data_IF_143938366655
#
_entry.id   IF_143938366655
#
_cell.length_a   1.000
_cell.length_b   1.000
_cell.length_c   1.000
_cell.angle_alpha   90.00
_cell.angle_beta   90.00
_cell.angle_gamma   90.00
#
_symmetry.space_group_name_H-M   'P 1'
#
loop_
_entity.id
_entity.type
_entity.pdbx_description
1 polymer ?
2 non-polymer ?
3 non-polymer ?
4 water ?
#
# COMPACT_ATOMS: atom_id res chain seq x y z
N UNK A 1 -24.33 9.35 26.39
CA UNK A 1 -24.76 8.03 26.85
C UNK A 1 -23.80 6.92 26.44
N UNK A 2 -24.07 5.72 26.94
CA UNK A 2 -23.23 4.54 26.80
C UNK A 2 -23.97 3.49 25.98
N UNK A 3 -23.31 2.96 24.93
CA UNK A 3 -23.93 1.93 24.11
C UNK A 3 -23.07 1.55 22.90
N UNK A 4 -23.50 0.52 22.16
CA UNK A 4 -22.81 0.05 20.97
C UNK A 4 -22.59 1.19 19.97
N UNK A 5 -21.39 1.25 19.42
CA UNK A 5 -21.05 2.22 18.37
C UNK A 5 -20.53 1.46 17.17
N UNK A 6 -21.18 1.64 16.02
CA UNK A 6 -20.71 1.03 14.78
C UNK A 6 -19.32 1.56 14.44
N UNK A 7 -18.49 0.72 13.84
CA UNK A 7 -17.25 1.21 13.24
C UNK A 7 -17.61 1.90 11.94
N UNK A 8 -17.23 3.17 11.80
CA UNK A 8 -17.72 4.01 10.72
C UNK A 8 -16.67 4.18 9.63
N UNK A 9 -17.13 4.45 8.42
CA UNK A 9 -16.22 4.81 7.34
C UNK A 9 -15.52 6.12 7.68
N UNK A 10 -14.34 6.32 7.08
CA UNK A 10 -13.54 7.51 7.33
C UNK A 10 -13.08 8.14 6.02
N UNK A 11 -13.09 9.47 5.99
CA UNK A 11 -12.45 10.22 4.91
C UNK A 11 -11.49 11.25 5.49
N UNK A 12 -10.94 12.12 4.65
CA UNK A 12 -10.10 13.19 5.15
C UNK A 12 -10.95 14.32 5.74
N UNK A 13 -10.42 14.95 6.78
CA UNK A 13 -11.06 16.14 7.33
C UNK A 13 -10.74 17.39 6.50
N UNK A 14 -9.51 17.49 6.01
CA UNK A 14 -9.05 18.63 5.24
C UNK A 14 -8.29 18.13 4.01
N UNK A 15 -8.16 19.01 3.03
CA UNK A 15 -7.39 18.65 1.85
C UNK A 15 -5.89 18.68 2.17
N UNK A 16 -5.15 17.79 1.51
CA UNK A 16 -3.70 17.66 1.60
C UNK A 16 -3.09 17.96 0.24
N UNK A 17 -2.00 18.73 0.23
CA UNK A 17 -1.28 19.07 -1.00
C UNK A 17 0.18 18.72 -0.83
N UNK A 18 0.77 18.10 -1.84
CA UNK A 18 2.19 17.75 -1.80
C UNK A 18 2.76 17.81 -3.21
N UNK A 19 4.05 18.13 -3.30
CA UNK A 19 4.74 18.16 -4.58
C UNK A 19 5.93 17.22 -4.49
N UNK A 20 6.18 16.47 -5.55
CA UNK A 20 7.23 15.47 -5.50
C UNK A 20 7.66 15.02 -6.89
N UNK A 21 8.32 13.87 -6.93
CA UNK A 21 8.86 13.31 -8.17
C UNK A 21 8.48 11.84 -8.26
N UNK A 22 8.16 11.39 -9.46
CA UNK A 22 7.88 9.98 -9.64
C UNK A 22 9.17 9.16 -9.58
N UNK A 23 9.11 8.04 -8.85
CA UNK A 23 10.29 7.19 -8.69
C UNK A 23 10.81 6.72 -10.04
N UNK A 24 9.91 6.26 -10.91
CA UNK A 24 10.33 5.67 -12.18
C UNK A 24 10.35 6.67 -13.33
N UNK A 25 9.41 7.61 -13.36
CA UNK A 25 9.37 8.55 -14.48
C UNK A 25 10.29 9.74 -14.29
N UNK A 26 10.66 10.04 -13.06
CA UNK A 26 11.39 11.26 -12.78
C UNK A 26 10.58 12.52 -12.96
N UNK A 27 9.28 12.44 -13.21
CA UNK A 27 8.53 13.65 -13.49
C UNK A 27 8.10 14.35 -12.20
N UNK A 28 8.05 15.67 -12.26
CA UNK A 28 7.48 16.46 -11.18
C UNK A 28 5.97 16.28 -11.17
N UNK A 29 5.39 16.10 -9.98
CA UNK A 29 3.97 15.79 -9.87
C UNK A 29 3.40 16.53 -8.67
N UNK A 30 2.19 17.06 -8.85
CA UNK A 30 1.46 17.73 -7.78
C UNK A 30 0.36 16.80 -7.33
N UNK A 31 0.30 16.55 -6.03
CA UNK A 31 -0.65 15.63 -5.44
C UNK A 31 -1.63 16.43 -4.58
N UNK A 32 -2.93 16.14 -4.71
CA UNK A 32 -3.96 16.71 -3.83
C UNK A 32 -4.87 15.59 -3.37
N UNK A 33 -4.93 15.36 -2.06
CA UNK A 33 -5.84 14.36 -1.48
C UNK A 33 -7.10 15.09 -1.00
N UNK A 34 -8.28 14.63 -1.44
CA UNK A 34 -9.52 15.33 -1.05
C UNK A 34 -10.50 14.37 -0.37
N UNK A 35 -11.33 14.88 0.55
CA UNK A 35 -12.38 14.05 1.12
C UNK A 35 -13.33 13.57 0.03
N UNK A 36 -14.03 12.48 0.33
CA UNK A 36 -14.95 11.91 -0.64
C UNK A 36 -16.14 11.32 0.10
N UNK A 37 -17.28 11.17 -0.58
CA UNK A 37 -18.49 10.67 0.07
C UNK A 37 -18.38 9.20 0.45
N UNK A 38 -19.32 8.77 1.29
CA UNK A 38 -19.38 7.38 1.70
C UNK A 38 -19.43 6.45 0.48
N UNK A 39 -18.76 5.30 0.59
CA UNK A 39 -18.71 4.25 -0.42
C UNK A 39 -18.04 4.68 -1.72
N UNK A 40 -17.28 5.79 -1.72
CA UNK A 40 -16.53 6.16 -2.92
C UNK A 40 -15.31 5.25 -3.12
N UNK A 41 -14.68 4.84 -2.03
CA UNK A 41 -13.38 4.19 -2.10
C UNK A 41 -12.30 5.22 -2.41
N UNK A 42 -11.12 4.71 -2.77
CA UNK A 42 -9.99 5.57 -3.15
C UNK A 42 -9.98 5.66 -4.66
N UNK A 43 -10.01 6.89 -5.20
CA UNK A 43 -10.12 7.10 -6.63
C UNK A 43 -9.00 8.05 -7.07
N UNK A 44 -8.19 7.62 -8.04
CA UNK A 44 -7.11 8.44 -8.59
C UNK A 44 -7.62 9.25 -9.78
N UNK A 45 -7.24 10.53 -9.82
CA UNK A 45 -7.78 11.48 -10.80
C UNK A 45 -6.62 12.18 -11.49
N UNK A 46 -6.42 11.89 -12.78
CA UNK A 46 -5.42 12.58 -13.59
C UNK A 46 -5.96 13.95 -13.98
N UNK A 47 -5.62 14.97 -13.21
CA UNK A 47 -6.11 16.32 -13.46
C UNK A 47 -5.30 17.07 -14.50
N UNK A 48 -4.21 16.50 -15.01
CA UNK A 48 -3.52 17.11 -16.14
C UNK A 48 -4.22 16.83 -17.46
N UNK A 49 -5.18 15.92 -17.49
CA UNK A 49 -5.88 15.58 -18.72
C UNK A 49 -7.22 16.30 -18.78
N UNK A 50 -7.68 16.57 -20.00
CA UNK A 50 -8.97 17.20 -20.23
C UNK A 50 -9.75 16.33 -21.22
N UNK A 51 -10.82 15.66 -20.77
CA UNK A 51 -11.36 15.66 -19.40
C UNK A 51 -10.50 14.90 -18.41
N UNK A 52 -10.72 15.17 -17.13
CA UNK A 52 -10.03 14.44 -16.08
C UNK A 52 -10.40 12.97 -16.17
N UNK A 53 -9.39 12.11 -16.06
CA UNK A 53 -9.61 10.66 -16.09
C UNK A 53 -9.50 10.13 -14.67
N UNK A 54 -10.54 9.42 -14.23
CA UNK A 54 -10.62 8.93 -12.85
C UNK A 54 -10.52 7.42 -12.87
N UNK A 55 -9.66 6.87 -12.02
CA UNK A 55 -9.46 5.42 -11.95
C UNK A 55 -9.63 4.94 -10.50
N UNK A 56 -10.70 4.22 -10.19
CA UNK A 56 -10.82 3.64 -8.85
C UNK A 56 -9.64 2.71 -8.57
N UNK A 57 -9.12 2.80 -7.34
CA UNK A 57 -8.01 1.96 -6.90
C UNK A 57 -8.56 0.60 -6.50
N UNK A 58 -8.87 -0.21 -7.52
CA UNK A 58 -9.46 -1.54 -7.34
C UNK A 58 -8.71 -2.56 -8.21
N UNK A 59 -8.72 -3.81 -7.73
CA UNK A 59 -7.92 -4.86 -8.36
C UNK A 59 -8.21 -4.99 -9.85
N UNK A 60 -9.47 -4.81 -10.24
CA UNK A 60 -9.86 -4.94 -11.64
C UNK A 60 -9.17 -3.91 -12.54
N UNK A 61 -8.63 -2.83 -11.99
CA UNK A 61 -8.01 -1.78 -12.78
C UNK A 61 -6.51 -1.86 -12.82
N UNK A 62 -5.92 -2.92 -12.28
CA UNK A 62 -4.48 -3.03 -12.23
C UNK A 62 -3.98 -3.43 -13.61
N UNK A 63 -3.07 -2.65 -14.17
CA UNK A 63 -2.51 -2.94 -15.46
C UNK A 63 -1.25 -3.77 -15.27
N UNK A 64 -0.10 -3.22 -15.63
CA UNK A 64 1.11 -3.96 -15.39
C UNK A 64 1.47 -3.91 -13.90
N UNK A 65 2.14 -4.96 -13.46
CA UNK A 65 2.55 -5.06 -12.05
C UNK A 65 4.05 -5.31 -11.98
N UNK A 66 4.77 -4.80 -12.97
CA UNK A 66 6.21 -4.98 -13.12
C UNK A 66 6.99 -4.39 -11.94
N UNK A 67 7.58 -3.20 -12.10
CA UNK A 67 8.35 -2.64 -10.98
C UNK A 67 7.43 -2.11 -9.88
N UNK A 68 6.27 -1.55 -10.25
CA UNK A 68 5.35 -1.02 -9.25
C UNK A 68 3.93 -1.46 -9.58
N UNK A 69 2.97 -1.09 -8.73
CA UNK A 69 1.56 -1.35 -8.99
C UNK A 69 1.00 -0.16 -9.76
N UNK A 70 0.42 -0.45 -10.92
CA UNK A 70 -0.05 0.56 -11.87
C UNK A 70 -1.53 0.36 -12.14
N UNK A 71 -2.28 1.46 -12.17
CA UNK A 71 -3.69 1.43 -12.52
C UNK A 71 -3.83 1.90 -13.96
N UNK A 72 -4.77 1.32 -14.70
CA UNK A 72 -4.94 1.66 -16.11
C UNK A 72 -6.42 1.83 -16.44
N UNK A 73 -6.70 2.76 -17.35
CA UNK A 73 -8.04 2.91 -17.93
C UNK A 73 -7.82 3.41 -19.34
N UNK A 74 -8.11 2.56 -20.33
CA UNK A 74 -7.75 2.90 -21.70
C UNK A 74 -6.25 3.04 -21.82
N UNK A 75 -5.82 4.16 -22.39
CA UNK A 75 -4.40 4.47 -22.56
C UNK A 75 -3.84 5.30 -21.41
N UNK A 76 -4.60 5.51 -20.35
CA UNK A 76 -4.21 6.39 -19.24
C UNK A 76 -3.78 5.50 -18.08
N UNK A 77 -2.64 5.82 -17.47
CA UNK A 77 -2.14 5.04 -16.35
C UNK A 77 -1.90 5.94 -15.14
N UNK A 78 -1.96 5.35 -13.95
CA UNK A 78 -1.43 5.96 -12.73
C UNK A 78 -0.43 4.97 -12.15
N UNK A 79 0.81 5.40 -12.01
CA UNK A 79 1.88 4.48 -11.64
C UNK A 79 2.25 4.60 -10.16
N UNK A 80 2.72 3.49 -9.61
CA UNK A 80 3.31 3.44 -8.27
C UNK A 80 2.33 3.93 -7.19
N UNK A 81 1.17 3.27 -7.14
CA UNK A 81 0.16 3.64 -6.14
C UNK A 81 0.38 2.96 -4.79
N UNK A 82 1.35 2.04 -4.68
CA UNK A 82 1.33 1.10 -3.55
C UNK A 82 1.67 1.79 -2.23
N UNK A 83 2.57 2.76 -2.24
CA UNK A 83 3.00 3.34 -0.97
C UNK A 83 1.93 4.29 -0.43
N UNK A 84 1.30 5.07 -1.30
CA UNK A 84 0.21 5.91 -0.83
C UNK A 84 -0.98 5.07 -0.38
N UNK A 85 -1.30 4.01 -1.12
CA UNK A 85 -2.41 3.15 -0.72
C UNK A 85 -2.11 2.45 0.61
N UNK A 86 -0.84 2.14 0.86
CA UNK A 86 -0.49 1.56 2.16
C UNK A 86 -0.80 2.53 3.28
N UNK A 87 -0.51 3.82 3.08
CA UNK A 87 -0.84 4.83 4.09
C UNK A 87 -2.34 4.92 4.33
N UNK A 88 -3.13 4.92 3.25
CA UNK A 88 -4.60 4.95 3.35
C UNK A 88 -5.12 3.76 4.13
N UNK A 89 -4.65 2.56 3.75
CA UNK A 89 -5.06 1.36 4.47
C UNK A 89 -4.63 1.41 5.93
N UNK A 90 -3.39 1.81 6.18
CA UNK A 90 -2.87 1.78 7.54
C UNK A 90 -3.58 2.74 8.47
N UNK A 91 -4.10 3.85 7.94
CA UNK A 91 -4.85 4.81 8.76
C UNK A 91 -6.37 4.60 8.70
N UNK A 92 -6.84 3.60 7.97
CA UNK A 92 -8.26 3.31 7.91
C UNK A 92 -9.08 4.28 7.07
N UNK A 93 -8.49 4.86 6.04
CA UNK A 93 -9.21 5.79 5.17
C UNK A 93 -9.98 5.00 4.11
N UNK A 94 -11.31 5.10 4.15
CA UNK A 94 -12.15 4.42 3.18
C UNK A 94 -12.30 5.18 1.88
N UNK A 95 -12.49 6.50 1.95
CA UNK A 95 -12.96 7.27 0.82
C UNK A 95 -12.08 8.49 0.63
N UNK A 96 -11.57 8.67 -0.59
CA UNK A 96 -10.78 9.86 -0.90
C UNK A 96 -10.59 9.97 -2.40
N UNK A 97 -10.47 11.21 -2.88
CA UNK A 97 -9.97 11.47 -4.22
C UNK A 97 -8.49 11.82 -4.16
N UNK A 98 -7.70 11.17 -5.01
CA UNK A 98 -6.27 11.43 -5.14
C UNK A 98 -6.08 12.08 -6.50
N UNK A 99 -5.87 13.40 -6.49
CA UNK A 99 -5.61 14.13 -7.72
C UNK A 99 -4.11 14.18 -7.97
N UNK A 100 -3.70 13.85 -9.20
CA UNK A 100 -2.31 13.83 -9.65
C UNK A 100 -2.18 14.62 -10.95
N UNK A 101 -1.12 15.42 -11.05
CA UNK A 101 -0.88 16.21 -12.25
C UNK A 101 -0.03 15.46 -13.26
N UNK A 102 0.31 14.20 -12.99
CA UNK A 102 1.19 13.41 -13.82
C UNK A 102 0.89 11.94 -13.55
N UNK A 103 1.53 11.06 -14.34
CA UNK A 103 1.10 9.66 -14.35
C UNK A 103 1.54 8.90 -13.09
N UNK A 104 2.45 9.42 -12.29
CA UNK A 104 3.04 8.63 -11.19
C UNK A 104 2.90 9.37 -9.87
N UNK A 105 2.47 8.65 -8.85
CA UNK A 105 2.42 9.19 -7.49
C UNK A 105 3.82 9.63 -7.09
N UNK A 106 3.99 10.74 -6.37
CA UNK A 106 5.34 11.13 -5.94
C UNK A 106 5.92 10.14 -4.93
N UNK A 107 7.22 9.90 -5.04
CA UNK A 107 7.89 8.93 -4.20
C UNK A 107 8.17 9.45 -2.79
N UNK A 108 8.27 10.76 -2.60
CA UNK A 108 8.49 11.34 -1.25
C UNK A 108 9.85 10.82 -0.78
N UNK A 109 9.95 10.23 0.41
CA UNK A 109 11.22 9.72 0.91
C UNK A 109 11.35 8.20 0.72
N UNK A 110 10.48 7.59 -0.09
CA UNK A 110 10.53 6.16 -0.37
C UNK A 110 9.66 5.31 0.51
N UNK A 111 9.05 5.88 1.55
CA UNK A 111 8.22 5.18 2.51
C UNK A 111 6.81 5.78 2.50
N UNK A 112 5.99 5.33 3.46
CA UNK A 112 4.68 5.90 3.67
C UNK A 112 4.69 7.00 4.72
N UNK A 113 5.84 7.27 5.35
CA UNK A 113 5.96 8.21 6.45
C UNK A 113 5.44 9.60 6.12
N UNK A 114 5.91 10.20 5.01
CA UNK A 114 5.43 11.54 4.69
C UNK A 114 3.95 11.59 4.42
N UNK A 115 3.39 10.55 3.79
CA UNK A 115 1.94 10.49 3.59
C UNK A 115 1.20 10.41 4.92
N UNK A 116 1.62 9.52 5.83
CA UNK A 116 0.88 9.46 7.09
C UNK A 116 1.00 10.76 7.87
N UNK A 117 2.14 11.44 7.79
CA UNK A 117 2.27 12.70 8.50
C UNK A 117 1.32 13.75 7.92
N UNK A 118 1.32 13.90 6.59
CA UNK A 118 0.43 14.87 5.94
C UNK A 118 -1.04 14.57 6.23
N UNK A 119 -1.44 13.30 6.15
CA UNK A 119 -2.83 12.93 6.42
C UNK A 119 -3.19 13.18 7.88
N UNK A 120 -2.33 12.75 8.80
CA UNK A 120 -2.66 12.91 10.21
C UNK A 120 -2.62 14.37 10.64
N UNK A 121 -1.83 15.20 9.96
CA UNK A 121 -1.87 16.63 10.23
C UNK A 121 -3.21 17.21 9.81
N UNK A 122 -3.69 16.83 8.64
CA UNK A 122 -4.99 17.28 8.17
C UNK A 122 -6.11 16.72 9.03
N UNK A 123 -5.97 15.49 9.51
CA UNK A 123 -6.98 14.87 10.34
C UNK A 123 -7.98 14.07 9.51
N UNK A 124 -8.64 13.14 10.19
CA UNK A 124 -9.64 12.28 9.57
C UNK A 124 -11.04 12.66 10.03
N UNK A 125 -12.02 12.23 9.25
CA UNK A 125 -13.42 12.54 9.49
C UNK A 125 -14.21 11.24 9.43
N UNK A 126 -14.83 10.85 10.54
CA UNK A 126 -15.73 9.70 10.49
C UNK A 126 -17.03 10.08 9.77
N UNK A 127 -17.58 9.14 9.04
CA UNK A 127 -18.76 9.38 8.21
C UNK A 127 -19.92 8.50 8.66
N UNK A 128 -21.13 8.93 8.30
CA UNK A 128 -22.36 8.30 8.78
C UNK A 128 -22.73 7.09 7.93
N UNK A 129 -21.91 6.05 8.07
CA UNK A 129 -22.13 4.79 7.37
C UNK A 129 -21.14 3.78 7.92
N UNK A 130 -21.58 2.53 8.01
CA UNK A 130 -20.73 1.48 8.57
C UNK A 130 -19.55 1.19 7.64
N UNK A 131 -18.38 1.01 8.24
CA UNK A 131 -17.21 0.56 7.51
C UNK A 131 -17.38 -0.91 7.15
N UNK A 132 -17.11 -1.25 5.89
CA UNK A 132 -17.20 -2.62 5.41
C UNK A 132 -15.81 -3.25 5.40
N UNK A 133 -15.74 -4.50 5.88
CA UNK A 133 -14.51 -5.28 5.89
C UNK A 133 -14.72 -6.52 5.04
N UNK A 134 -13.65 -6.96 4.40
CA UNK A 134 -13.62 -8.26 3.71
C UNK A 134 -12.98 -9.26 4.66
N UNK A 135 -13.76 -10.27 5.08
CA UNK A 135 -13.27 -11.27 6.01
C UNK A 135 -12.88 -12.53 5.24
N UNK A 136 -11.65 -12.99 5.44
CA UNK A 136 -11.17 -14.24 4.86
C UNK A 136 -11.82 -15.38 5.62
N UNK A 137 -12.51 -16.27 4.90
CA UNK A 137 -13.06 -17.44 5.58
C UNK A 137 -12.49 -18.76 5.11
N UNK A 138 -11.73 -18.81 4.03
CA UNK A 138 -10.98 -19.99 3.64
C UNK A 138 -9.56 -19.59 3.28
N UNK A 139 -8.65 -20.55 3.37
CA UNK A 139 -7.29 -20.31 2.89
C UNK A 139 -7.29 -20.20 1.38
N UNK A 140 -6.63 -19.17 0.85
CA UNK A 140 -6.50 -18.93 -0.59
C UNK A 140 -5.01 -18.72 -0.89
N UNK A 141 -4.48 -19.46 -1.84
CA UNK A 141 -3.04 -19.45 -2.09
C UNK A 141 -2.79 -19.34 -3.59
N UNK A 142 -1.82 -18.52 -3.97
CA UNK A 142 -1.32 -18.49 -5.34
C UNK A 142 0.19 -18.65 -5.28
N UNK A 143 0.73 -19.46 -6.19
CA UNK A 143 2.17 -19.62 -6.32
C UNK A 143 2.55 -19.50 -7.80
N UNK A 144 3.81 -19.16 -7.99
CA UNK A 144 4.43 -19.11 -9.33
C UNK A 144 5.90 -19.41 -9.10
N UNK A 145 6.33 -20.61 -9.50
CA UNK A 145 7.68 -21.02 -9.18
C UNK A 145 7.84 -21.12 -7.67
N UNK A 146 8.86 -20.44 -7.14
CA UNK A 146 9.16 -20.47 -5.71
C UNK A 146 8.61 -19.25 -4.97
N UNK A 147 7.75 -18.46 -5.61
CA UNK A 147 7.07 -17.36 -4.95
C UNK A 147 5.69 -17.80 -4.49
N UNK A 148 5.26 -17.27 -3.35
CA UNK A 148 3.98 -17.66 -2.78
C UNK A 148 3.33 -16.47 -2.09
N UNK A 149 2.01 -16.38 -2.19
CA UNK A 149 1.23 -15.40 -1.46
C UNK A 149 -0.05 -16.09 -1.02
N UNK A 150 -0.44 -15.92 0.25
CA UNK A 150 -1.56 -16.67 0.79
C UNK A 150 -2.36 -15.79 1.74
N UNK A 151 -3.68 -15.99 1.70
CA UNK A 151 -4.62 -15.47 2.69
C UNK A 151 -5.05 -16.62 3.60
N UNK A 152 -5.07 -16.39 4.91
CA UNK A 152 -5.59 -17.39 5.83
C UNK A 152 -6.60 -16.72 6.75
N UNK A 153 -7.64 -17.43 7.19
CA UNK A 153 -8.55 -16.84 8.18
C UNK A 153 -7.80 -16.43 9.42
N UNK A 154 -8.16 -15.28 9.97
CA UNK A 154 -7.53 -14.78 11.18
C UNK A 154 -8.44 -13.70 11.75
N UNK A 155 -8.73 -13.81 13.04
CA UNK A 155 -9.62 -12.87 13.72
C UNK A 155 -8.82 -11.61 14.07
N UNK A 156 -8.57 -10.80 13.05
CA UNK A 156 -7.74 -9.61 13.18
C UNK A 156 -7.18 -9.24 11.82
N UNK A 157 -6.03 -8.58 11.83
CA UNK A 157 -5.29 -8.34 10.59
C UNK A 157 -3.81 -8.45 10.88
N UNK A 158 -3.14 -9.33 10.15
CA UNK A 158 -1.77 -9.71 10.39
C UNK A 158 -1.12 -9.95 9.03
N UNK A 159 0.13 -9.49 8.87
CA UNK A 159 0.89 -9.67 7.63
C UNK A 159 2.25 -10.23 7.98
N UNK A 160 2.63 -11.33 7.34
CA UNK A 160 3.95 -11.91 7.49
C UNK A 160 4.61 -11.92 6.12
N UNK A 161 5.93 -11.72 6.11
CA UNK A 161 6.67 -11.69 4.86
C UNK A 161 8.06 -12.25 5.07
N UNK A 162 8.54 -12.99 4.08
CA UNK A 162 9.91 -13.48 4.06
C UNK A 162 10.49 -13.23 2.68
N UNK A 163 11.69 -12.66 2.64
CA UNK A 163 12.45 -12.50 1.42
C UNK A 163 13.67 -13.42 1.49
N UNK A 164 14.27 -13.69 0.33
CA UNK A 164 15.40 -14.59 0.24
C UNK A 164 16.42 -14.05 -0.77
N UNK A 165 17.07 -12.95 -0.39
CA UNK A 165 18.12 -12.35 -1.19
C UNK A 165 19.46 -12.94 -0.76
N UNK A 166 20.27 -13.35 -1.74
CA UNK A 166 21.62 -13.83 -1.47
C UNK A 166 22.55 -12.64 -1.65
N UNK A 167 22.70 -11.86 -0.59
CA UNK A 167 23.43 -10.61 -0.70
C UNK A 167 24.08 -10.27 0.64
N UNK A 168 25.33 -9.79 0.63
CA UNK A 168 26.03 -9.56 1.90
C UNK A 168 25.29 -8.64 2.86
N UNK A 169 24.40 -7.78 2.36
CA UNK A 169 23.73 -6.85 3.25
C UNK A 169 22.78 -7.57 4.21
N UNK A 170 22.39 -8.80 3.89
CA UNK A 170 21.48 -9.57 4.74
C UNK A 170 22.18 -10.60 5.61
N UNK A 171 23.51 -10.66 5.60
CA UNK A 171 24.23 -11.57 6.47
C UNK A 171 24.04 -11.19 7.94
N UNK A 173 20.94 -11.06 9.10
CA UNK A 173 19.52 -10.72 9.18
C UNK A 173 18.63 -11.94 8.88
N UNK A 174 17.40 -11.90 9.39
CA UNK A 174 16.47 -13.01 9.21
C UNK A 174 15.76 -12.95 7.86
N UNK A 175 15.59 -11.76 7.29
CA UNK A 175 14.80 -11.56 6.07
C UNK A 175 13.35 -11.97 6.27
N UNK A 176 12.85 -11.85 7.50
CA UNK A 176 11.51 -12.30 7.85
C UNK A 176 10.93 -11.37 8.91
N UNK A 177 9.67 -11.00 8.75
CA UNK A 177 8.97 -10.22 9.77
C UNK A 177 7.50 -10.57 9.76
N UNK A 178 6.89 -10.50 10.94
CA UNK A 178 5.46 -10.67 11.11
C UNK A 178 4.94 -9.50 11.93
N UNK A 179 3.85 -8.91 11.50
CA UNK A 179 3.24 -7.78 12.18
C UNK A 179 1.76 -8.04 12.34
N UNK A 180 1.26 -7.88 13.57
CA UNK A 180 -0.17 -7.98 13.87
C UNK A 180 -0.68 -6.56 14.10
N UNK A 181 -1.53 -6.08 13.18
CA UNK A 181 -1.99 -4.69 13.22
C UNK A 181 -3.26 -4.52 14.04
N UNK A 182 -4.03 -5.59 14.25
CA UNK A 182 -5.01 -5.53 15.32
C UNK A 182 -4.35 -5.37 16.70
N UNK A 183 -2.99 -5.32 16.78
CA UNK A 183 -2.28 -5.18 18.06
C UNK A 183 -1.25 -4.05 18.02
N UNK A 184 -0.29 -4.10 17.08
CA UNK A 184 0.70 -3.04 16.92
C UNK A 184 0.18 -1.97 15.96
N UNK A 185 0.99 -0.95 15.71
CA UNK A 185 0.53 0.20 14.92
C UNK A 185 1.28 0.24 13.60
N UNK A 186 0.51 0.39 12.52
CA UNK A 186 1.09 0.60 11.20
C UNK A 186 2.06 1.77 11.21
N UNK A 187 1.66 2.91 11.78
CA UNK A 187 2.55 4.07 11.79
C UNK A 187 3.86 3.73 12.45
N UNK A 188 3.79 3.02 13.58
CA UNK A 188 4.99 2.67 14.34
C UNK A 188 5.81 1.61 13.62
N UNK A 189 5.18 0.50 13.24
CA UNK A 189 5.94 -0.67 12.82
C UNK A 189 6.51 -0.55 11.41
N UNK A 190 5.77 0.12 10.51
CA UNK A 190 6.00 -0.14 9.09
C UNK A 190 6.08 1.11 8.24
N UNK A 191 5.40 2.19 8.66
CA UNK A 191 5.16 3.31 7.73
C UNK A 191 6.44 3.96 7.25
N UNK A 192 7.51 3.94 8.07
CA UNK A 192 8.76 4.62 7.76
C UNK A 192 9.74 3.77 6.94
N UNK A 193 9.37 2.55 6.57
CA UNK A 193 10.29 1.68 5.84
C UNK A 193 10.38 2.11 4.37
N UNK A 194 11.58 2.48 3.93
CA UNK A 194 11.78 3.00 2.58
C UNK A 194 11.95 1.88 1.55
N UNK A 195 11.56 2.18 0.31
CA UNK A 195 11.88 1.28 -0.78
C UNK A 195 13.40 1.19 -0.92
N UNK A 196 13.85 0.24 -1.74
CA UNK A 196 15.28 -0.06 -1.88
C UNK A 196 15.55 -0.60 -3.27
N UNK A 197 16.79 -0.46 -3.70
CA UNK A 197 17.22 -1.03 -4.96
C UNK A 197 18.70 -1.34 -4.91
N UNK A 198 19.10 -2.37 -5.62
CA UNK A 198 20.51 -2.71 -5.78
C UNK A 198 21.07 -2.02 -7.01
N UNK A 199 22.30 -1.52 -6.90
CA UNK A 199 22.90 -0.75 -7.97
C UNK A 199 22.89 -1.52 -9.29
N UNK A 200 23.16 -2.82 -9.23
CA UNK A 200 23.17 -3.63 -10.44
C UNK A 200 21.81 -3.60 -11.13
N UNK A 201 20.72 -3.66 -10.36
CA UNK A 201 19.39 -3.60 -10.95
C UNK A 201 19.00 -2.16 -11.30
N UNK A 202 19.42 -1.18 -10.49
CA UNK A 202 19.10 0.21 -10.81
C UNK A 202 19.70 0.60 -12.15
N UNK A 203 20.92 0.11 -12.44
CA UNK A 203 21.56 0.41 -13.72
C UNK A 203 20.77 -0.17 -14.88
N UNK A 204 20.34 -1.43 -14.76
CA UNK A 204 19.47 -2.01 -15.77
C UNK A 204 18.18 -1.19 -15.92
N UNK A 205 17.53 -0.88 -14.80
CA UNK A 205 16.29 -0.13 -14.85
C UNK A 205 16.47 1.18 -15.62
N UNK A 206 17.52 1.94 -15.30
CA UNK A 206 17.75 3.19 -15.99
C UNK A 206 17.88 2.98 -17.49
N UNK A 207 18.60 1.94 -17.90
CA UNK A 207 18.73 1.63 -19.32
C UNK A 207 17.38 1.36 -19.97
N UNK A 208 16.35 1.04 -19.18
CA UNK A 208 15.00 0.83 -19.67
C UNK A 208 14.08 2.01 -19.40
N UNK A 209 14.63 3.16 -19.04
CA UNK A 209 13.84 4.36 -18.75
C UNK A 209 12.99 4.19 -17.50
N UNK A 210 13.44 3.40 -16.54
CA UNK A 210 12.80 3.27 -15.24
C UNK A 210 13.74 3.79 -14.15
N UNK A 211 13.22 3.91 -12.93
CA UNK A 211 13.98 4.39 -11.78
C UNK A 211 14.62 5.76 -12.03
N UNK A 212 14.03 6.56 -12.93
CA UNK A 212 14.69 7.82 -13.32
C UNK A 212 14.71 8.83 -12.19
N UNK A 213 13.77 8.75 -11.26
CA UNK A 213 13.73 9.64 -10.13
C UNK A 213 14.39 9.10 -8.88
N UNK A 214 14.95 7.89 -8.90
CA UNK A 214 15.51 7.31 -7.70
C UNK A 214 16.83 7.95 -7.30
N UNK A 215 17.08 7.99 -5.99
CA UNK A 215 18.33 8.50 -5.43
C UNK A 215 18.37 8.14 -3.97
N UNK A 216 19.50 8.43 -3.31
CA UNK A 216 19.59 8.16 -1.88
C UNK A 216 18.59 8.98 -1.08
N UNK A 217 18.04 10.04 -1.66
CA UNK A 217 17.05 10.86 -0.97
C UNK A 217 15.69 10.18 -0.87
N UNK A 218 15.40 9.19 -1.71
CA UNK A 218 14.09 8.54 -1.66
C UNK A 218 14.19 7.03 -1.70
N UNK A 219 15.36 6.45 -1.42
CA UNK A 219 15.49 5.00 -1.46
C UNK A 219 16.75 4.55 -0.74
N UNK A 220 16.69 3.37 -0.15
CA UNK A 220 17.90 2.67 0.28
C UNK A 220 18.61 2.16 -0.97
N UNK A 221 19.84 2.64 -1.22
CA UNK A 221 20.63 2.20 -2.36
C UNK A 221 21.74 1.28 -1.86
N UNK A 222 21.81 0.09 -2.44
CA UNK A 222 22.74 -0.97 -2.02
C UNK A 222 23.65 -1.30 -3.19
N UNK A 223 24.96 -1.29 -2.96
CA UNK A 223 25.90 -1.74 -3.98
C UNK A 223 26.20 -3.22 -3.73
N UNK A 224 27.31 -3.72 -4.24
CA UNK A 224 27.52 -5.16 -4.14
C UNK A 224 27.73 -5.62 -2.70
N UNK A 225 28.07 -4.70 -1.77
CA UNK A 225 28.32 -5.09 -0.39
C UNK A 225 27.53 -4.33 0.67
N UNK A 226 27.20 -3.06 0.48
CA UNK A 226 26.66 -2.31 1.60
C UNK A 226 25.62 -1.27 1.16
N UNK A 227 24.91 -0.74 2.17
CA UNK A 227 24.01 0.39 1.99
C UNK A 227 24.83 1.65 1.75
N UNK A 228 24.51 2.38 0.68
CA UNK A 228 25.30 3.57 0.37
C UNK A 228 24.80 4.81 1.11
N UNK A 229 23.54 4.85 1.50
CA UNK A 229 23.02 6.00 2.24
C UNK A 229 23.88 6.28 3.45
N UNK A 230 24.43 7.50 3.49
CA UNK A 230 25.41 7.85 4.52
C UNK A 230 24.83 7.76 5.92
N UNK A 231 23.52 7.96 6.06
CA UNK A 231 22.90 7.93 7.38
C UNK A 231 22.20 6.60 7.68
N UNK A 232 22.39 5.59 6.84
CA UNK A 232 22.06 4.23 7.25
C UNK A 232 20.59 3.87 7.16
N UNK A 233 20.20 2.90 7.98
CA UNK A 233 18.85 2.32 7.95
C UNK A 233 18.03 2.84 9.11
N UNK A 234 16.71 2.92 8.90
CA UNK A 234 15.77 3.33 9.93
C UNK A 234 15.35 2.17 10.83
N UNK A 235 15.46 0.95 10.32
CA UNK A 235 15.16 -0.27 11.04
C UNK A 235 16.16 -1.33 10.62
N UNK A 236 16.52 -2.20 11.56
CA UNK A 236 17.46 -3.27 11.25
C UNK A 236 16.91 -4.19 10.16
N UNK A 237 15.59 -4.34 10.10
CA UNK A 237 14.92 -5.16 9.09
C UNK A 237 14.11 -4.30 8.12
N UNK A 238 14.68 -3.16 7.69
CA UNK A 238 13.91 -2.19 6.91
C UNK A 238 13.43 -2.79 5.59
N UNK A 239 14.26 -3.64 4.96
CA UNK A 239 13.89 -4.20 3.67
C UNK A 239 12.60 -5.00 3.75
N UNK A 240 12.53 -5.95 4.68
CA UNK A 240 11.34 -6.77 4.74
C UNK A 240 10.16 -5.96 5.28
N UNK A 241 10.43 -4.96 6.14
CA UNK A 241 9.34 -4.08 6.56
C UNK A 241 8.76 -3.32 5.39
N UNK A 242 9.60 -2.99 4.40
CA UNK A 242 9.04 -2.31 3.23
C UNK A 242 8.21 -3.27 2.40
N UNK A 243 8.63 -4.54 2.31
CA UNK A 243 7.82 -5.53 1.60
C UNK A 243 6.43 -5.65 2.23
N UNK A 244 6.36 -5.57 3.55
CA UNK A 244 5.07 -5.59 4.23
C UNK A 244 4.26 -4.34 3.90
N UNK A 245 4.90 -3.18 3.93
CA UNK A 245 4.26 -1.94 3.49
C UNK A 245 3.65 -2.10 2.09
N UNK A 246 4.45 -2.56 1.12
CA UNK A 246 3.95 -2.78 -0.25
C UNK A 246 2.78 -3.74 -0.26
N UNK A 247 2.86 -4.81 0.53
CA UNK A 247 1.78 -5.78 0.56
C UNK A 247 0.49 -5.16 1.08
N UNK A 248 0.57 -4.37 2.17
CA UNK A 248 -0.61 -3.70 2.71
C UNK A 248 -1.23 -2.79 1.64
N UNK A 249 -0.41 -2.03 0.93
CA UNK A 249 -0.94 -1.18 -0.13
C UNK A 249 -1.58 -1.98 -1.26
N UNK A 250 -0.89 -3.04 -1.73
CA UNK A 250 -1.43 -3.84 -2.82
C UNK A 250 -2.73 -4.53 -2.41
N UNK A 251 -2.80 -5.00 -1.16
CA UNK A 251 -4.03 -5.63 -0.67
C UNK A 251 -5.18 -4.64 -0.57
N UNK A 252 -4.90 -3.35 -0.44
CA UNK A 252 -6.01 -2.41 -0.32
C UNK A 252 -6.71 -2.20 -1.66
N UNK A 253 -6.18 -2.72 -2.76
CA UNK A 253 -6.92 -2.77 -4.02
C UNK A 253 -8.17 -3.63 -3.92
N UNK A 254 -8.31 -4.42 -2.86
CA UNK A 254 -9.61 -5.04 -2.60
C UNK A 254 -10.71 -4.00 -2.39
N UNK A 255 -10.35 -2.78 -2.00
CA UNK A 255 -11.33 -1.73 -1.78
C UNK A 255 -11.88 -1.64 -0.37
N UNK A 256 -11.46 -2.53 0.52
CA UNK A 256 -11.93 -2.56 1.90
C UNK A 256 -10.84 -3.17 2.76
N UNK A 257 -10.85 -2.83 4.04
CA UNK A 257 -9.90 -3.41 4.97
C UNK A 257 -10.17 -4.89 5.12
N UNK A 258 -9.11 -5.63 5.45
CA UNK A 258 -9.16 -7.09 5.54
C UNK A 258 -9.24 -7.54 6.99
N UNK A 259 -10.04 -8.57 7.22
CA UNK A 259 -9.99 -9.34 8.46
C UNK A 259 -9.42 -10.69 8.08
N UNK A 260 -8.13 -10.89 8.34
CA UNK A 260 -7.45 -12.08 7.88
C UNK A 260 -5.96 -11.91 8.04
N UNK A 261 -5.23 -12.93 7.56
CA UNK A 261 -3.78 -12.96 7.63
C UNK A 261 -3.22 -13.10 6.22
N UNK A 262 -2.21 -12.30 5.90
CA UNK A 262 -1.49 -12.42 4.64
C UNK A 262 -0.09 -12.93 4.94
N UNK A 263 0.34 -13.92 4.15
CA UNK A 263 1.70 -14.47 4.26
C UNK A 263 2.34 -14.39 2.89
N UNK A 264 3.47 -13.71 2.81
CA UNK A 264 4.18 -13.54 1.54
C UNK A 264 5.54 -14.19 1.61
N UNK A 265 5.90 -14.93 0.55
CA UNK A 265 7.25 -15.47 0.42
C UNK A 265 7.77 -15.09 -0.96
N UNK A 266 8.70 -14.14 -0.98
CA UNK A 266 9.27 -13.60 -2.22
C UNK A 266 8.19 -13.01 -3.13
N UNK A 267 7.04 -12.64 -2.57
CA UNK A 267 5.97 -12.09 -3.39
C UNK A 267 6.29 -10.65 -3.81
N UNK A 268 5.51 -10.15 -4.76
CA UNK A 268 5.65 -8.79 -5.22
C UNK A 268 4.34 -8.35 -5.82
N UNK A 269 4.36 -7.18 -6.46
CA UNK A 269 3.10 -6.59 -6.91
C UNK A 269 2.34 -7.55 -7.81
N UNK A 270 3.03 -8.23 -8.72
CA UNK A 270 2.32 -9.08 -9.67
C UNK A 270 1.61 -10.23 -8.96
N UNK A 271 2.33 -10.97 -8.11
CA UNK A 271 1.70 -12.09 -7.42
C UNK A 271 0.65 -11.60 -6.42
N UNK A 272 0.90 -10.46 -5.78
CA UNK A 272 -0.09 -9.93 -4.86
C UNK A 272 -1.42 -9.74 -5.56
N UNK A 273 -1.39 -9.14 -6.75
CA UNK A 273 -2.62 -8.91 -7.49
C UNK A 273 -3.22 -10.20 -8.02
N UNK A 274 -2.39 -11.18 -8.39
CA UNK A 274 -2.93 -12.49 -8.72
C UNK A 274 -3.66 -13.08 -7.53
N UNK A 275 -3.13 -12.89 -6.32
CA UNK A 275 -3.82 -13.38 -5.13
C UNK A 275 -5.17 -12.70 -4.95
N UNK A 276 -5.22 -11.38 -5.14
CA UNK A 276 -6.50 -10.69 -5.01
C UNK A 276 -7.50 -11.16 -6.05
N UNK A 277 -7.05 -11.41 -7.27
CA UNK A 277 -8.01 -11.81 -8.31
C UNK A 277 -8.57 -13.19 -8.03
N UNK A 278 -7.72 -14.10 -7.52
CA UNK A 278 -8.20 -15.43 -7.16
C UNK A 278 -9.17 -15.36 -5.99
N UNK A 279 -8.85 -14.55 -4.97
CA UNK A 279 -9.74 -14.38 -3.84
C UNK A 279 -11.10 -13.86 -4.30
N UNK A 280 -11.09 -12.77 -5.05
CA UNK A 280 -12.35 -12.17 -5.50
C UNK A 280 -13.19 -13.20 -6.24
N UNK A 281 -12.56 -14.03 -7.06
CA UNK A 281 -13.34 -14.99 -7.83
C UNK A 281 -13.90 -16.11 -6.95
N UNK A 282 -13.26 -16.42 -5.83
CA UNK A 282 -13.69 -17.52 -4.97
C UNK A 282 -14.57 -16.98 -3.85
N UNK A 283 -15.84 -16.76 -4.18
CA UNK A 283 -16.76 -16.11 -3.25
C UNK A 283 -17.08 -16.96 -2.03
N UNK A 284 -16.72 -18.25 -2.03
CA UNK A 284 -16.82 -19.02 -0.80
C UNK A 284 -15.71 -18.69 0.18
N UNK A 285 -14.66 -17.99 -0.25
CA UNK A 285 -13.51 -17.75 0.61
C UNK A 285 -13.57 -16.42 1.35
N UNK A 286 -14.59 -15.60 1.12
CA UNK A 286 -14.64 -14.30 1.79
C UNK A 286 -16.09 -13.84 1.86
N UNK A 287 -16.34 -12.91 2.78
CA UNK A 287 -17.62 -12.23 2.89
C UNK A 287 -17.36 -10.81 3.37
N UNK A 288 -18.33 -9.93 3.11
CA UNK A 288 -18.27 -8.54 3.55
C UNK A 288 -19.01 -8.41 4.87
N UNK A 289 -18.34 -7.86 5.90
CA UNK A 289 -18.93 -7.74 7.23
C UNK A 289 -18.83 -6.30 7.71
N UNK A 290 -19.74 -5.93 8.61
CA UNK A 290 -19.67 -4.68 9.36
C UNK A 290 -19.68 -5.01 10.86
N UNK A 291 -19.37 -4.01 11.68
CA UNK A 291 -19.33 -4.21 13.13
C UNK A 291 -20.17 -3.12 13.79
N UNK A 292 -21.29 -3.53 14.38
CA UNK A 292 -22.23 -2.63 15.02
C UNK A 292 -21.77 -2.22 16.42
N UNK A 293 -20.79 -2.92 16.98
CA UNK A 293 -20.24 -2.58 18.29
C UNK A 293 -18.72 -2.68 18.19
N UNK A 294 -18.06 -1.52 18.15
CA UNK A 294 -16.60 -1.52 18.04
C UNK A 294 -15.93 -2.35 19.14
N UNK A 295 -16.58 -2.47 20.29
CA UNK A 295 -15.97 -3.16 21.42
C UNK A 295 -15.85 -4.66 21.18
N UNK A 296 -16.60 -5.24 20.26
CA UNK A 296 -16.51 -6.67 20.02
C UNK A 296 -15.82 -7.00 18.70
N UNK A 297 -15.33 -5.98 17.99
CA UNK A 297 -14.69 -6.19 16.70
C UNK A 297 -13.25 -6.66 16.89
N UNK A 298 -12.70 -7.38 15.92
CA UNK A 298 -11.33 -7.90 16.08
C UNK A 298 -10.24 -6.89 15.76
N UNK A 299 -10.63 -5.69 15.36
CA UNK A 299 -9.74 -4.67 14.82
C UNK A 299 -10.15 -3.32 15.42
N UNK A 300 -9.18 -2.46 15.68
CA UNK A 300 -9.49 -1.11 16.17
C UNK A 300 -8.62 -0.09 15.48
N UNK A 301 -9.03 1.18 15.56
CA UNK A 301 -8.37 2.28 14.88
C UNK A 301 -8.08 3.43 15.83
N UNK A 302 -7.00 4.16 15.55
CA UNK A 302 -6.66 5.40 16.25
C UNK A 302 -7.85 6.34 16.31
N UNK A 303 -7.82 7.28 17.24
CA UNK A 303 -8.76 8.39 17.18
C UNK A 303 -8.59 9.12 15.85
N UNK A 304 -9.67 9.69 15.30
CA UNK A 304 -9.59 10.40 14.02
C UNK A 304 -8.93 11.78 14.18
X LIG B 1 13.44 -2.93 -6.29
X LIG B 1 16.53 -3.63 -6.71
X LIG B 1 15.53 -3.13 -7.65
X LIG B 1 9.09 -1.10 -4.53
X LIG B 1 20.53 6.42 -7.27
X LIG B 1 19.29 5.56 -7.20
X LIG B 1 18.32 4.90 -7.13
X LIG B 1 17.07 4.07 -7.06
X LIG B 1 16.15 3.34 -7.03
X LIG B 1 14.62 1.73 -8.15
X LIG B 1 14.98 2.40 -7.00
X LIG B 1 9.79 -3.91 -4.19
X LIG B 1 10.95 -2.98 -4.57
X LIG B 1 11.82 -2.74 -3.31
X LIG B 1 10.39 -1.64 -5.13
X LIG B 1 11.68 -0.28 -6.90
X LIG B 1 12.85 0.69 -6.96
X LIG B 1 13.23 1.34 -5.81
X LIG B 1 14.31 2.20 -5.82
X LIG B 1 13.55 0.86 -8.13
X LIG B 1 21.73 5.53 -7.59
X LIG B 1 14.48 -3.85 -6.93
X LIG B 1 15.49 -4.36 -5.99
X LIG B 1 11.38 -0.71 -5.57
X LIG B 1 7.78 -1.21 -5.13
X LIG B 1 11.10 -0.66 -7.86
X LIG B 1 22.00 5.71 -8.96
X LIG B 1 9.23 -0.57 -3.48
X LIG B 1 6.87 -0.74 -4.51
X LIG B 1 12.50 -5.12 -5.04
X LIG B 1 11.22 -4.47 -6.80
X LIG B 1 12.03 -3.91 -5.72
X LIG B 1 13.14 -2.28 -6.95
X LIG B 1 13.83 -2.46 -5.54
X LIG B 1 15.67 -3.46 -8.55
X LIG B 1 15.43 -2.16 -7.61
X LIG B 1 20.42 7.09 -7.97
X LIG B 1 20.68 6.86 -6.42
X LIG B 1 15.09 1.86 -8.94
X LIG B 1 10.15 -4.77 -3.91
X LIG B 1 9.22 -4.03 -4.96
X LIG B 1 9.29 -3.51 -3.46
X LIG B 1 11.85 -1.79 -3.12
X LIG B 1 12.71 -3.08 -3.47
X LIG B 1 11.43 -3.21 -2.56
X LIG B 1 10.70 -1.34 -4.27
X LIG B 1 12.76 1.21 -5.02
X LIG B 1 14.56 2.66 -5.05
X LIG B 1 13.28 0.41 -8.90
X LIG B 1 22.49 5.80 -7.07
X LIG B 1 21.51 4.61 -7.42
X LIG B 1 14.09 -4.57 -7.47
X LIG B 1 15.35 -4.03 -5.09
X LIG B 1 15.60 -5.32 -6.04
X LIG B 1 11.88 -0.39 -4.95
X LIG B 1 22.80 6.01 -9.05
X LIG C 1 7.48 -0.39 -2.45
#
# INVERSE_FOLDING_TARGET
HHHHATIKQRTLKNIIRATGVGLHSGEKVYLTLKPAPVDTGIVFCRTDLDPVVEIPARAENVGETTMSTTLVKGDVKVDTVEHLLSAMAGLGIDNAYVELSASEVPIMDGSAGPFVFLIQSAGLQEQEAAKKFVRIKREVSVEEGDKRAVFVPFDGFKVSFEIDFDHPVFRGRTQQASVDFSSTSFVKEVSRARTFGFMRDIEYLRSQNLALGGSVENAIVVDENRVLNEDGLRYEDEFVKHKILDAIGDLYLLGNSLIGEFRGFKSGHALNNQLLRTLIADKDAWEVVTFEDARTAPISYMRP
JWP C28 O31 C30 C21 C18 C17 C16 C15 C14 C12 C11 C01 C02 C03 C04 C06 C08 C09 C10 C13 C19 C29 C32 N05 N23 O07 O20 O22 O24 O26 O27 S25 H281 H282 H302 H301 H181 H182 H121 H013 H012 H011 H031 H032 H033 H041 H091 H101 H131 H192 H191 H291 H322 H321 H051 H201
MG MG
#
